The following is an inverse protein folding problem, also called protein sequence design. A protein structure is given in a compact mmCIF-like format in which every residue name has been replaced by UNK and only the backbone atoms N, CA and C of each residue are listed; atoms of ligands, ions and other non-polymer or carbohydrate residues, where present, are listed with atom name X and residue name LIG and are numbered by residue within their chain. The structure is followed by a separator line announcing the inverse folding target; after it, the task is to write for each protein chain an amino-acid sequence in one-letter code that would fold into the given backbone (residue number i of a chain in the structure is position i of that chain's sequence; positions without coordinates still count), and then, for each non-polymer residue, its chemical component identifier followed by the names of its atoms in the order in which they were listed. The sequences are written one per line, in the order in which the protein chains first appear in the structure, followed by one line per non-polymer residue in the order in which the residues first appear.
data_IF_633555170779
#
_entry.id   IF_633555170779
#
_cell.length_a   1.000
_cell.length_b   1.000
_cell.length_c   1.000
_cell.angle_alpha   90.00
_cell.angle_beta   90.00
_cell.angle_gamma   90.00
#
_symmetry.space_group_name_H-M   'P 1'
#
loop_
_entity.id
_entity.type
_entity.pdbx_description
1 polymer ?
#
# COMPACT_ATOMS: atom_id res chain seq x y z
N UNK A 1 14.13 -2.96 12.88
CA UNK A 1 15.05 -1.92 12.31
C UNK A 1 15.85 -2.52 11.64
N UNK A 2 16.32 -2.08 10.38
CA UNK A 2 16.82 -3.08 9.00
C UNK A 2 17.77 -2.19 8.62
N UNK A 3 18.37 -1.18 9.54
CA UNK A 3 19.41 -0.36 9.42
C UNK A 3 19.46 0.70 8.03
N UNK A 4 17.86 0.66 7.74
CA UNK A 4 18.31 2.12 6.80
C UNK A 4 17.88 3.48 7.43
N UNK A 5 18.74 4.29 7.00
CA UNK A 5 18.46 5.56 6.81
C UNK A 5 17.28 6.17 6.65
N UNK A 6 16.33 6.55 7.12
CA UNK A 6 15.11 6.97 7.04
C UNK A 6 14.61 8.92 6.97
N UNK A 7 13.94 9.50 6.09
CA UNK A 7 13.56 10.77 6.55
C UNK A 7 11.92 11.13 6.18
N UNK A 8 11.20 11.91 6.45
CA UNK A 8 10.08 12.15 6.87
C UNK A 8 9.43 13.41 6.08
N UNK A 9 8.73 13.49 4.79
CA UNK A 9 8.23 14.65 4.25
C UNK A 9 6.70 14.70 4.26
N UNK A 10 6.11 16.12 4.41
CA UNK A 10 4.72 15.67 4.11
C UNK A 10 4.66 17.61 4.23
N UNK A 11 3.48 17.70 3.36
CA UNK A 11 2.61 19.14 3.13
C UNK A 11 2.61 19.86 3.95
N UNK A 12 1.51 19.16 4.91
CA UNK A 12 1.20 20.15 6.34
C UNK A 12 2.27 20.39 7.30
N UNK A 13 2.42 21.28 8.07
CA UNK A 13 3.16 21.62 8.86
C UNK A 13 3.38 20.93 10.11
N UNK A 14 2.03 19.90 10.30
CA UNK A 14 1.55 19.11 11.60
C UNK A 14 0.74 17.69 11.17
N UNK A 15 1.61 17.05 10.35
CA UNK A 15 1.08 16.02 10.15
C UNK A 15 0.81 14.92 10.95
N UNK A 16 -0.20 14.49 10.89
CA UNK A 16 -0.77 12.90 12.16
C UNK A 16 0.43 12.22 12.66
N UNK A 17 0.62 12.02 13.79
CA UNK A 17 2.01 11.04 14.16
C UNK A 17 3.50 12.07 14.25
N UNK A 18 3.66 12.61 13.99
CA UNK A 18 4.43 13.45 13.73
C UNK A 18 5.24 13.16 14.84
N UNK A 19 4.79 13.33 16.19
CA UNK A 19 5.01 13.38 18.21
C UNK A 19 5.54 11.58 18.04
N UNK A 20 5.04 10.95 17.42
CA UNK A 20 6.03 9.08 17.27
C UNK A 20 7.06 9.30 16.37
N UNK A 21 7.68 9.97 15.66
CA UNK A 21 8.30 10.18 15.26
C UNK A 21 9.76 9.92 15.45
N UNK A 22 10.87 9.15 15.25
CA UNK A 22 12.11 9.15 16.44
C UNK A 22 13.05 10.31 16.36
N UNK A 23 13.67 10.72 17.54
CA UNK A 23 14.40 12.15 17.08
C UNK A 23 15.69 12.59 16.13
N UNK A 24 16.11 11.06 16.13
CA UNK A 24 16.94 10.90 14.37
C UNK A 24 16.53 10.45 13.38
N UNK A 25 15.26 10.52 13.37
CA UNK A 25 14.90 10.29 11.24
C UNK A 25 14.67 11.76 11.13
N UNK A 26 15.14 12.42 9.89
CA UNK A 26 15.17 13.82 9.46
C UNK A 26 13.67 13.73 8.69
N UNK A 27 13.17 14.87 9.01
CA UNK A 27 11.93 15.46 8.76
C UNK A 27 11.67 16.90 8.41
N UNK A 28 10.87 17.19 7.47
CA UNK A 28 10.54 18.00 6.46
C UNK A 28 9.14 18.47 5.97
N UNK A 29 8.60 19.50 7.40
CA UNK A 29 7.11 19.38 7.19
C UNK A 29 6.61 20.63 6.75
N UNK A 30 5.32 21.27 6.43
CA UNK A 30 4.79 22.43 5.73
C UNK A 30 4.99 22.20 4.08
N UNK A 31 5.66 21.84 3.54
CA UNK A 31 6.02 21.64 2.43
C UNK A 31 6.48 19.89 1.79
N UNK A 32 6.72 19.47 0.80
CA UNK A 32 7.52 18.36 0.08
C UNK A 32 8.81 19.07 -0.12
N UNK A 33 9.47 18.38 0.61
CA UNK A 33 11.45 18.45 0.38
C UNK A 33 11.83 18.07 -0.94
N UNK A 34 11.72 19.09 -1.89
CA UNK A 34 12.22 18.51 -3.10
C UNK A 34 13.49 17.80 -3.36
N UNK A 35 14.71 18.05 -2.27
CA UNK A 35 15.89 17.95 -2.53
C UNK A 35 16.50 16.61 -1.55
N UNK A 36 14.87 16.69 -0.69
CA UNK A 36 14.97 15.25 0.02
C UNK A 36 14.65 14.38 -0.60
N UNK A 37 13.94 14.13 -1.06
CA UNK A 37 13.08 14.01 -1.95
C UNK A 37 13.73 13.13 -3.32
N UNK A 38 14.92 13.59 -3.91
CA UNK A 38 15.56 13.87 -5.23
C UNK A 38 16.64 13.10 -4.57
N UNK A 39 17.60 12.99 -3.24
CA UNK A 39 18.16 12.32 -3.06
C UNK A 39 18.23 10.70 -2.45
N UNK A 40 17.18 10.56 -2.10
CA UNK A 40 16.39 9.65 -2.13
C UNK A 40 16.71 8.12 -2.97
N UNK A 41 17.27 6.91 -2.63
CA UNK A 41 17.12 6.00 -3.00
C UNK A 41 15.75 5.25 -3.35
N UNK A 42 14.61 5.20 -2.62
CA UNK A 42 13.50 4.83 -2.75
C UNK A 42 12.23 5.87 -2.08
N UNK A 43 11.24 5.91 -2.60
CA UNK A 43 10.45 6.80 -2.17
C UNK A 43 9.38 5.76 -1.83
N UNK A 44 8.74 6.11 0.01
CA UNK A 44 7.34 5.26 0.05
C UNK A 44 6.73 6.46 0.10
N UNK A 45 5.26 6.40 -0.85
CA UNK A 45 3.98 6.93 -0.75
C UNK A 45 3.15 6.75 0.01
N UNK A 46 2.20 7.55 0.90
CA UNK A 46 1.52 7.64 1.12
C UNK A 46 -0.13 6.79 0.13
N UNK A 47 -0.68 5.98 0.49
CA UNK A 47 -1.84 6.05 -0.47
C UNK A 47 -2.68 7.20 -0.79
N UNK A 48 -2.77 8.16 0.34
CA UNK A 48 -3.60 9.56 -0.06
C UNK A 48 -2.73 10.51 -0.79
N UNK A 49 -1.59 10.17 -1.33
CA UNK A 49 -0.91 11.43 -1.99
C UNK A 49 -1.16 10.70 -3.32
N UNK A 50 -1.51 11.88 -4.36
CA UNK A 50 -1.46 11.74 -5.96
C UNK A 50 0.23 11.42 -6.31
N UNK A 51 0.46 10.38 -7.07
CA UNK A 51 1.81 10.19 -7.55
C UNK A 51 2.09 10.87 -8.91
N UNK A 52 0.86 11.77 -9.06
CA UNK A 52 1.03 13.05 -10.37
C UNK A 52 1.91 14.06 -10.00
N UNK A 53 1.76 14.35 -8.89
CA UNK A 53 2.43 15.37 -8.19
C UNK A 53 3.94 15.91 -8.31
N UNK A 54 3.86 17.09 -8.52
CA UNK A 54 5.13 17.61 -9.69
C UNK A 54 6.45 17.23 -8.69
N UNK A 55 6.58 17.15 -7.54
CA UNK A 55 8.00 16.46 -6.57
C UNK A 55 8.11 14.82 -6.80
N UNK A 56 6.89 14.01 -6.82
CA UNK A 56 7.13 12.71 -7.23
C UNK A 56 7.26 12.57 -8.52
N UNK A 57 7.05 13.05 -9.50
CA UNK A 57 7.22 13.05 -10.90
C UNK A 57 8.44 13.46 -11.13
N UNK A 58 8.87 14.64 -10.65
CA UNK A 58 10.50 14.85 -10.93
C UNK A 58 11.62 13.41 -10.32
N UNK A 59 11.02 12.83 -9.07
CA UNK A 59 11.72 11.98 -8.51
C UNK A 59 11.54 10.26 -9.22
N UNK A 60 10.40 10.75 -10.15
CA UNK A 60 9.93 9.23 -10.98
C UNK A 60 11.25 9.58 -12.45
N UNK A 61 10.94 10.96 -12.57
CA UNK A 61 12.32 11.03 -14.09
C UNK A 61 13.28 10.71 -13.90
N UNK A 62 14.21 11.03 -12.38
CA UNK A 62 15.20 10.68 -12.00
C UNK A 62 15.57 9.43 -12.15
N UNK A 63 14.52 8.18 -12.08
CA UNK A 63 14.50 7.11 -11.99
C UNK A 63 14.66 6.54 -10.61
N UNK A 64 13.99 7.54 -9.49
CA UNK A 64 13.67 7.21 -7.77
C UNK A 64 12.61 5.95 -8.03
N UNK A 65 11.96 4.95 -7.48
CA UNK A 65 11.78 4.44 -7.29
C UNK A 65 10.61 4.81 -5.97
N UNK A 66 9.22 4.27 -6.17
CA UNK A 66 7.95 5.37 -6.09
C UNK A 66 7.35 4.25 -5.73
N UNK A 67 7.11 4.14 -4.29
CA UNK A 67 6.42 2.47 -3.90
C UNK A 67 5.51 2.57 -2.99
N UNK A 68 4.65 1.60 -2.81
CA UNK A 68 3.37 1.94 -1.12
C UNK A 68 3.83 0.76 -0.76
N UNK A 69 3.32 1.48 0.88
CA UNK A 69 3.50 0.26 2.06
C UNK A 69 3.47 -1.37 1.52
N UNK A 70 2.45 -1.56 0.58
CA UNK A 70 2.12 -2.93 0.39
C UNK A 70 3.40 -3.34 -0.54
N UNK A 71 4.23 -2.37 -1.37
CA UNK A 71 5.35 -3.36 -1.86
C UNK A 71 6.12 -3.40 -0.96
N UNK A 72 6.29 -2.80 0.55
CA UNK A 72 7.30 -3.16 1.46
C UNK A 72 6.87 -4.30 2.58
N UNK A 73 5.57 -4.50 2.39
CA UNK A 73 4.88 -5.79 3.23
C UNK A 73 5.38 -7.09 2.31
N UNK A 74 5.46 -6.81 0.76
CA UNK A 74 5.78 -7.73 -0.31
C UNK A 74 7.13 -8.46 -0.02
N UNK A 75 8.21 -7.29 -0.15
CA UNK A 75 9.33 -7.65 0.57
C UNK A 75 9.93 -7.88 1.80
N UNK A 76 9.10 -7.66 2.80
CA UNK A 76 9.59 -8.28 4.26
C UNK A 76 8.96 -9.58 4.50
N UNK A 77 8.38 -10.33 3.64
CA UNK A 77 7.56 -11.43 3.59
C UNK A 77 7.57 -12.80 2.66
N UNK A 78 7.88 -13.71 2.59
CA UNK A 78 7.52 -14.70 1.83
C UNK A 78 6.23 -15.44 1.73
N UNK A 79 5.54 -15.01 2.98
CA UNK A 79 3.96 -15.78 3.56
C UNK A 79 2.93 -15.60 2.52
N UNK A 80 2.14 -16.82 2.03
CA UNK A 80 1.06 -16.07 1.22
C UNK A 80 0.54 -14.93 1.89
N UNK A 81 -0.11 -14.24 0.64
CA UNK A 81 -1.42 -13.09 0.69
C UNK A 81 -2.57 -13.62 -0.06
N UNK A 82 -3.65 -13.33 0.51
CA UNK A 82 -4.96 -13.21 -0.34
C UNK A 82 -4.77 -12.00 -0.27
N UNK A 83 -5.35 -11.42 -1.74
CA UNK A 83 -5.66 -9.84 -1.61
C UNK A 83 -7.07 -9.65 -2.42
N UNK A 84 -7.56 -8.80 -1.59
CA UNK A 84 -8.83 -8.52 -1.98
C UNK A 84 -9.33 -7.03 -2.64
N UNK A 85 -9.52 -6.90 -3.53
CA UNK A 85 -9.71 -5.47 -4.08
C UNK A 85 -11.32 -4.95 -5.12
N UNK A 86 -12.12 -4.33 -5.14
CA UNK A 86 -13.03 -4.13 -5.79
C UNK A 86 -13.86 -2.37 -5.25
N UNK A 87 -14.98 -2.01 -5.68
CA UNK A 87 -15.68 -0.85 -5.51
C UNK A 87 -16.08 -1.06 -4.33
N UNK A 88 -17.33 -2.00 -3.77
CA UNK A 88 -17.99 -2.47 -3.09
C UNK A 88 -17.77 -3.85 -1.89
N UNK A 89 -17.90 -3.79 -1.03
CA UNK A 89 -18.29 -5.04 -0.13
C UNK A 89 -16.41 -5.62 0.08
N UNK A 90 -15.65 -4.89 -0.08
CA UNK A 90 -14.08 -5.49 -0.11
C UNK A 90 -13.95 -5.46 1.84
N UNK A 91 -14.54 -4.74 2.77
CA UNK A 91 -14.28 -5.01 3.92
C UNK A 91 -14.93 -6.14 4.70
N UNK A 92 -16.39 -6.31 4.09
CA UNK A 92 -17.00 -7.56 4.45
C UNK A 92 -16.62 -8.95 4.18
N UNK A 93 -15.86 -9.30 2.66
CA UNK A 93 -15.63 -9.97 2.72
C UNK A 93 -13.82 -10.52 2.94
N UNK A 94 -12.75 -9.59 3.20
CA UNK A 94 -11.57 -9.41 3.36
C UNK A 94 -12.08 -10.30 5.26
N UNK A 95 -12.95 -9.72 6.19
CA UNK A 95 -13.08 -9.76 7.13
C UNK A 95 -13.85 -11.43 7.24
N UNK A 96 -14.77 -11.84 6.16
CA UNK A 96 -15.36 -13.12 6.15
C UNK A 96 -14.25 -14.55 5.75
N UNK A 97 -13.40 -14.04 5.28
CA UNK A 97 -11.69 -14.67 4.46
C UNK A 97 -11.51 -14.68 5.71
N UNK A 98 -10.98 -14.24 6.66
CA UNK A 98 -10.22 -13.71 7.56
C UNK A 98 -10.72 -14.86 8.48
N UNK A 99 -11.86 -14.83 9.02
CA UNK A 99 -12.66 -15.53 9.97
C UNK A 99 -12.90 -17.47 9.63
N UNK A 100 -13.40 -17.28 8.46
CA UNK A 100 -13.08 -18.55 7.95
C UNK A 100 -11.66 -19.24 7.65
N UNK A 101 -10.69 -18.63 7.74
CA UNK A 101 -9.20 -19.09 7.84
C UNK A 101 -8.85 -19.21 8.92
N UNK A 102 -9.20 -18.18 10.23
CA UNK A 102 -8.92 -18.59 11.78
C UNK A 102 -9.66 -19.61 12.32
N UNK A 103 -11.12 -20.20 12.08
CA UNK A 103 -11.91 -21.20 12.21
C UNK A 103 -10.98 -22.49 11.75
N UNK A 104 -10.21 -22.44 10.09
CA UNK A 104 -9.34 -23.43 9.46
C UNK A 104 -8.05 -23.88 10.37
N UNK A 105 -7.78 -23.11 11.91
CA UNK A 105 -6.96 -23.17 12.61
C UNK A 105 -5.39 -22.31 11.85
N UNK A 106 -5.74 -21.77 10.87
CA UNK A 106 -4.93 -20.60 10.45
C UNK A 106 -4.31 -19.55 11.27
N UNK A 107 -3.41 -18.85 11.26
CA UNK A 107 -2.68 -17.71 12.31
C UNK A 107 -2.38 -16.67 11.09
N UNK A 108 -3.85 -15.68 11.15
CA UNK A 108 -3.42 -15.40 9.92
C UNK A 108 -3.59 -13.81 10.39
N UNK A 109 -3.33 -12.34 9.76
CA UNK A 109 -3.14 -11.20 10.21
C UNK A 109 -3.74 -10.69 8.95
N UNK A 110 -5.22 -9.97 9.46
CA UNK A 110 -6.09 -9.09 8.49
C UNK A 110 -6.05 -7.69 8.71
N UNK A 111 -5.95 -6.91 7.58
CA UNK A 111 -5.51 -5.79 7.17
C UNK A 111 -5.10 -5.16 6.26
N UNK A 112 -4.84 -4.13 5.85
CA UNK A 112 -4.63 -2.93 4.75
C UNK A 112 -4.93 -1.77 4.72
N UNK A 113 -5.89 -1.66 3.75
CA UNK A 113 -7.36 -0.43 3.27
C UNK A 113 -8.06 -0.75 4.73
N UNK A 114 -7.84 -1.71 5.35
CA UNK A 114 -9.33 -2.28 6.80
C UNK A 114 -8.19 -2.28 7.54
N UNK A 115 -8.38 -1.09 8.78
CA UNK A 115 -8.66 -1.83 10.01
C UNK A 115 -6.88 -1.25 10.11
N UNK A 116 -5.94 -2.69 10.71
CA UNK A 116 -4.90 -2.29 10.54
C UNK A 116 -4.12 -2.25 9.33
N UNK A 117 -2.81 -1.18 9.58
CA UNK A 117 -2.00 -1.27 8.20
C UNK A 117 -0.99 -2.30 7.67
N UNK A 118 -0.70 -2.25 6.68
CA UNK A 118 0.08 -3.97 6.19
C UNK A 118 0.93 -3.95 6.94
N UNK A 119 1.49 -2.80 7.00
CA UNK A 119 3.22 -3.10 7.70
C UNK A 119 3.29 -3.85 9.13
N UNK A 120 1.59 -3.15 10.07
CA UNK A 120 1.94 -3.23 11.14
C UNK A 120 1.54 -5.03 11.80
N UNK A 121 1.22 -5.64 10.47
CA UNK A 121 0.47 -6.85 10.76
C UNK A 121 2.05 -7.71 10.54
N UNK A 122 3.03 -7.30 10.40
CA UNK A 122 4.38 -8.34 10.11
C UNK A 122 4.47 -8.43 11.57
N UNK A 123 3.94 -7.81 12.99
CA UNK A 123 4.76 -7.99 14.19
C UNK A 123 4.07 -8.93 14.64
N UNK A 124 2.89 -9.53 14.27
CA UNK A 124 2.07 -10.61 14.42
C UNK A 124 2.97 -12.50 13.97
N UNK A 125 3.65 -12.33 13.24
CA UNK A 125 4.08 -13.10 12.37
C UNK A 125 3.37 -14.35 12.09
N UNK A 126 2.48 -14.18 11.15
CA UNK A 126 0.78 -14.95 10.58
C UNK A 126 1.82 -16.24 9.52
N UNK A 127 0.49 -16.84 9.46
CA UNK A 127 1.02 -17.79 8.28
C UNK A 127 0.30 -17.79 7.15
N UNK A 128 -0.44 -16.71 7.19
CA UNK A 128 -1.19 -16.10 6.02
C UNK A 128 -1.70 -14.42 6.16
N UNK A 129 -1.68 -13.63 5.10
CA UNK A 129 -1.55 -12.40 5.39
C UNK A 129 -3.49 -11.94 4.19
N UNK A 130 -4.29 -11.40 5.09
CA UNK A 130 -5.68 -11.40 4.06
C UNK A 130 -5.84 -9.94 4.15
N UNK A 131 -5.78 -9.36 2.84
CA UNK A 131 -5.12 -7.46 2.49
C UNK A 131 -6.94 -7.40 1.77
N UNK A 132 -7.23 -6.38 2.15
CA UNK A 132 -7.74 -5.61 1.83
C UNK A 132 -6.95 -4.43 0.69
N UNK A 133 -7.38 -4.19 -0.25
CA UNK A 133 -6.10 -3.22 -1.06
C UNK A 133 -6.71 -1.95 -1.58
N UNK A 134 -6.92 -0.50 -1.84
CA UNK A 134 -7.13 0.20 -2.77
C UNK A 134 -6.89 0.42 -3.67
N UNK A 135 -7.94 0.74 -4.54
CA UNK A 135 -6.87 1.56 -6.05
C UNK A 135 -6.03 2.58 -5.80
N UNK A 136 -5.81 2.93 -4.55
CA UNK A 136 -4.49 3.98 -4.15
C UNK A 136 -3.37 3.58 -3.53
N UNK A 137 -3.37 1.97 -3.23
CA UNK A 137 -2.31 1.54 -2.80
C UNK A 137 -1.70 0.70 -3.86
N UNK A 138 -3.00 0.13 -4.70
CA UNK A 138 -2.53 -0.94 -6.36
C UNK A 138 -2.14 0.13 -7.05
N UNK A 139 -2.01 1.48 -7.04
CA UNK A 139 -1.44 2.06 -8.33
C UNK A 139 0.00 2.10 -8.36
N UNK A 140 0.59 2.32 -6.70
CA UNK A 140 1.88 2.18 -6.24
C UNK A 140 2.68 0.93 -6.13
N UNK A 141 1.90 0.07 -5.89
CA UNK A 141 2.15 -1.71 -6.01
C UNK A 141 2.78 -2.46 -7.14
N UNK A 142 3.77 -2.93 -7.03
CA UNK A 142 3.90 -3.36 -8.59
C UNK A 142 4.20 -5.00 -7.92
N UNK A 143 3.84 -6.48 -8.71
CA UNK A 143 4.60 -7.93 -8.56
C UNK A 143 4.30 -7.97 -7.16
N UNK A 144 3.21 -7.82 -6.43
CA UNK A 144 2.62 -8.03 -5.19
C UNK A 144 2.65 -9.57 -4.98
N UNK A 145 2.92 -10.62 -5.83
CA UNK A 145 2.85 -12.04 -5.96
C UNK A 145 1.79 -12.58 -5.11
N UNK A 146 0.75 -12.38 -5.16
CA UNK A 146 -0.13 -13.02 -4.05
C UNK A 146 -0.41 -14.38 -4.75
N UNK A 147 -0.63 -15.39 -3.53
CA UNK A 147 -1.10 -16.46 -3.81
C UNK A 147 -2.89 -16.44 -4.31
N UNK A 148 -3.78 -15.66 -4.16
CA UNK A 148 -4.93 -15.34 -4.22
C UNK A 148 -4.72 -14.20 -4.63
N UNK A 149 -6.10 -13.32 -5.54
CA UNK A 149 -6.61 -12.30 -5.83
C UNK A 149 -7.56 -11.91 -6.45
N UNK A 150 -8.15 -11.58 -5.69
CA UNK A 150 -9.83 -11.14 -6.60
C UNK A 150 -10.14 -9.69 -6.43
N UNK A 151 -10.90 -9.09 -7.69
CA UNK A 151 -12.17 -7.70 -8.11
C UNK A 151 -13.22 -8.47 -7.73
N UNK A 152 -14.06 -7.96 -6.68
CA UNK A 152 -14.93 -8.09 -6.51
C UNK A 152 -16.25 -7.47 -7.10
N UNK A 153 -15.89 -6.12 -7.20
CA UNK A 153 -16.83 -5.39 -8.49
C UNK A 153 -16.37 -4.74 -8.69
N UNK A 154 -16.85 -4.10 -9.74
CA UNK A 154 -16.09 -2.33 -10.31
C UNK A 154 -17.53 -1.64 -10.54
N UNK A 155 -17.14 -0.73 -9.98
CA UNK A 155 -18.53 0.91 -10.33
C UNK A 155 -17.94 2.35 -10.33
N UNK A 156 -18.39 3.05 -10.71
CA UNK A 156 -17.52 4.63 -10.93
C UNK A 156 -17.11 4.71 -9.07
N UNK A 157 -16.06 5.09 -8.85
CA UNK A 157 -15.02 5.87 -7.89
C UNK A 157 -14.36 6.59 -8.13
N UNK A 158 -13.73 7.14 -7.61
CA UNK A 158 -12.44 8.07 -7.27
C UNK A 158 -12.04 8.36 -8.92
N UNK A 159 -13.17 8.46 -9.65
CA UNK A 159 -12.96 9.14 -11.13
C UNK A 159 -11.65 10.90 -10.98
N UNK A 160 -12.07 11.44 -10.08
CA UNK A 160 -11.05 12.41 -9.62
C UNK A 160 -9.87 12.43 -9.58
N UNK A 161 -9.88 10.79 -9.04
CA UNK A 161 -7.77 10.53 -8.89
C UNK A 161 -7.53 10.05 -10.33
N UNK A 162 -8.08 9.18 -10.42
CA UNK A 162 -8.00 8.05 -11.85
C UNK A 162 -8.60 8.46 -13.26
N UNK A 163 -9.36 9.85 -13.23
CA UNK A 163 -9.54 10.66 -14.88
C UNK A 163 -11.08 9.76 -15.33
N UNK A 164 -10.80 8.57 -15.51
CA UNK A 164 -11.25 7.61 -15.79
C UNK A 164 -12.11 6.03 -15.33
N UNK A 165 -13.28 5.81 -15.91
CA UNK A 165 -13.23 4.18 -15.51
C UNK A 165 -12.38 3.18 -15.83
N UNK A 166 -11.16 3.30 -17.01
CA UNK A 166 -10.04 3.09 -17.28
C UNK A 166 -9.04 2.89 -16.61
N UNK A 167 -9.37 4.19 -15.80
CA UNK A 167 -7.56 4.53 -15.28
C UNK A 167 -8.17 3.84 -13.78
N UNK A 168 -9.39 3.56 -13.31
CA UNK A 168 -9.61 3.07 -12.05
C UNK A 168 -9.79 1.36 -12.22
N UNK A 169 -10.02 1.26 -13.47
CA UNK A 169 -9.98 -0.60 -13.68
C UNK A 169 -8.05 -0.64 -13.35
N UNK A 170 -7.05 -0.04 -14.52
CA UNK A 170 -5.91 -0.19 -14.69
C UNK A 170 -5.43 -0.52 -13.10
N UNK A 171 -5.66 0.68 -12.15
CA UNK A 171 -5.12 0.80 -11.12
C UNK A 171 -5.84 -0.40 -10.10
N UNK A 172 -6.98 -0.56 -9.93
CA UNK A 172 -7.29 -2.28 -9.30
C UNK A 172 -6.96 -3.48 -10.32
N UNK A 173 -6.41 -3.25 -11.69
CA UNK A 173 -6.17 -4.92 -12.08
C UNK A 173 -4.75 -5.24 -11.54
N UNK A 174 -3.95 -4.47 -11.33
CA UNK A 174 -2.39 -4.31 -10.60
C UNK A 174 -2.60 -5.51 -9.86
N UNK A 175 -3.26 -5.83 -8.88
CA UNK A 175 -3.38 -6.83 -7.87
C UNK A 175 -2.97 -7.98 -8.51
N UNK A 176 -3.35 -7.95 -9.85
CA UNK A 176 -3.25 -9.58 -10.30
C UNK A 176 -1.66 -9.82 -10.84
N UNK A 177 -0.76 -8.72 -10.73
CA UNK A 177 0.70 -8.78 -11.28
C UNK A 177 1.64 -9.83 -10.74
N UNK A 178 1.78 -10.96 -10.85
CA UNK A 178 2.56 -12.08 -10.53
C UNK A 178 1.50 -13.06 -9.43
N UNK A 179 0.31 -12.91 -9.21
CA UNK A 179 -0.53 -13.75 -8.84
C UNK A 179 -0.53 -15.12 -9.31
N UNK A 180 -0.84 -16.07 -8.47
CA UNK A 180 -0.43 -17.54 -8.47
C UNK A 180 -2.25 -17.72 -9.08
N UNK A 181 -3.33 -17.61 -8.01
CA UNK A 181 -4.95 -17.80 -8.54
C UNK A 181 -5.80 -16.78 -8.54
N UNK A 182 -6.33 -16.69 -9.66
CA UNK A 182 -7.24 -15.01 -9.68
C UNK A 182 -8.51 -16.18 -9.71
N UNK A 183 -9.44 -15.14 -8.86
CA UNK A 183 -10.63 -15.74 -8.62
C UNK A 183 -11.52 -14.33 -9.21
#
# INVERSE_FOLDING_TARGET
NKGYRVAVTDSRANPPGHDQIPAEVQTSFGKFDQELLLSAEEIIISPGLDPKLPEIQAAIAKGIPVVSEIQILRRSTDKPIVAITGSNAKSTVTTLIGLMAADAGKKVAVGGNLGRPALDLTKDDPELYILELSSFQLETTSNLKAEVAVVLNMSEDHLDRHGDMMGYHTAKHRIFQGVKKVV
#
